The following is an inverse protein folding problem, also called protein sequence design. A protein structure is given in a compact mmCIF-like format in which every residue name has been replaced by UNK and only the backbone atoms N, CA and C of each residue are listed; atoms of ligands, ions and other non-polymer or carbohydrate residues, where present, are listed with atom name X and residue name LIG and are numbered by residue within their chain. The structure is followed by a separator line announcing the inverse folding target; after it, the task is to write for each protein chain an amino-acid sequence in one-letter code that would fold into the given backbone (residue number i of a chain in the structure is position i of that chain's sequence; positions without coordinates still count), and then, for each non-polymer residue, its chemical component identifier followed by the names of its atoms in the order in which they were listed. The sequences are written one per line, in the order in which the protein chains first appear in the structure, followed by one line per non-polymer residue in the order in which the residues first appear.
data_IF_170397537497
#
_entry.id   IF_170397537497
#
_cell.length_a   1.000
_cell.length_b   1.000
_cell.length_c   1.000
_cell.angle_alpha   90.00
_cell.angle_beta   90.00
_cell.angle_gamma   90.00
#
_symmetry.space_group_name_H-M   'P 1'
#
loop_
_entity.id
_entity.type
_entity.pdbx_description
1 polymer ?
#
# COMPACT_ATOMS: atom_id res chain seq x y z
N UNK A 1 53.80 74.24 17.18
CA UNK A 1 53.67 74.30 15.58
C UNK A 1 53.52 72.75 15.20
N UNK A 2 52.29 72.77 14.33
CA UNK A 2 51.89 71.99 13.49
C UNK A 2 51.16 70.04 14.36
N UNK A 3 49.93 69.58 13.98
CA UNK A 3 48.83 69.99 12.97
C UNK A 3 48.18 68.75 13.81
N UNK A 4 46.55 69.00 13.38
CA UNK A 4 45.72 68.66 12.44
C UNK A 4 44.08 68.80 12.81
N UNK A 5 43.59 69.54 11.75
CA UNK A 5 42.71 69.29 10.58
C UNK A 5 41.57 68.42 11.15
N UNK A 6 40.13 69.38 11.08
CA UNK A 6 39.23 69.79 10.67
C UNK A 6 38.38 68.05 10.88
N UNK A 7 37.70 67.86 11.39
CA UNK A 7 36.45 66.88 11.86
C UNK A 7 35.19 67.30 11.30
N UNK A 8 34.01 67.42 10.17
CA UNK A 8 32.90 67.43 9.90
C UNK A 8 32.91 66.13 9.07
N UNK A 9 31.41 65.68 9.41
CA UNK A 9 30.13 65.43 9.57
C UNK A 9 29.12 64.35 9.86
N UNK A 10 27.85 64.99 10.39
CA UNK A 10 26.72 64.40 10.13
C UNK A 10 26.29 63.17 9.75
N UNK A 11 25.82 61.88 9.39
CA UNK A 11 24.33 62.30 10.18
C UNK A 11 23.98 60.57 10.27
N UNK A 12 23.07 61.06 11.60
CA UNK A 12 22.23 59.86 11.89
C UNK A 12 21.14 59.38 10.55
N UNK A 13 20.94 58.12 10.58
CA UNK A 13 20.15 57.36 10.62
C UNK A 13 20.27 56.03 10.24
N UNK A 14 19.27 54.73 10.89
CA UNK A 14 19.04 53.69 10.34
C UNK A 14 19.38 52.40 11.65
N UNK A 15 18.86 52.74 12.94
CA UNK A 15 19.30 51.79 13.78
C UNK A 15 17.81 50.83 13.40
N UNK A 16 17.50 49.82 12.67
CA UNK A 16 16.57 49.18 12.70
C UNK A 16 16.29 47.66 11.75
N UNK A 17 16.99 47.24 11.09
CA UNK A 17 17.29 46.38 9.77
C UNK A 17 18.31 45.13 10.17
N UNK A 18 18.90 45.20 11.28
CA UNK A 18 19.67 44.58 11.89
C UNK A 18 19.76 43.33 12.89
N UNK A 19 18.48 43.34 13.26
CA UNK A 19 17.70 42.49 14.44
C UNK A 19 17.10 41.21 13.40
N UNK A 20 16.94 41.11 12.50
CA UNK A 20 16.17 39.77 11.79
C UNK A 20 17.12 39.12 10.48
N UNK A 21 18.62 39.04 10.82
CA UNK A 21 19.75 38.27 9.99
C UNK A 21 20.81 37.51 10.46
N UNK A 22 20.44 37.19 12.06
CA UNK A 22 21.56 36.07 12.47
C UNK A 22 20.96 35.08 13.45
N UNK A 23 19.71 34.71 12.97
CA UNK A 23 19.68 33.17 13.21
C UNK A 23 20.40 31.86 12.76
N UNK A 24 21.28 32.35 13.29
CA UNK A 24 22.34 31.08 13.27
C UNK A 24 21.84 29.68 12.05
N UNK A 25 22.67 29.60 10.93
CA UNK A 25 22.97 28.79 10.09
C UNK A 25 23.50 27.71 11.33
N UNK A 26 22.97 26.55 11.88
CA UNK A 26 23.74 25.39 12.33
C UNK A 26 23.81 25.16 10.25
N UNK A 27 24.89 24.74 10.47
CA UNK A 27 25.18 23.44 9.49
C UNK A 27 25.32 22.35 9.99
N UNK A 28 23.88 21.83 9.12
CA UNK A 28 23.57 20.20 9.39
C UNK A 28 24.47 19.99 8.46
N UNK A 29 25.69 19.02 8.50
CA UNK A 29 26.44 18.49 7.52
C UNK A 29 25.04 17.87 6.35
N UNK A 30 25.20 18.38 4.93
CA UNK A 30 24.67 17.93 3.71
C UNK A 30 24.53 16.65 3.56
N UNK A 31 23.88 16.30 4.34
CA UNK A 31 23.68 14.75 4.11
C UNK A 31 23.22 14.90 2.90
N UNK A 32 24.00 14.15 1.83
CA UNK A 32 23.38 13.99 0.22
C UNK A 32 22.16 13.52 0.07
N UNK A 33 21.24 14.09 -0.31
CA UNK A 33 19.89 13.45 -0.55
C UNK A 33 19.84 12.08 -1.55
N UNK A 34 19.46 11.18 -0.05
CA UNK A 34 19.28 9.76 -0.85
C UNK A 34 19.22 9.79 -2.44
N UNK A 35 19.79 8.95 -3.32
CA UNK A 35 18.95 8.65 -4.36
C UNK A 35 17.96 7.82 -4.22
N UNK A 36 17.25 7.89 -5.19
CA UNK A 36 15.93 7.01 -5.35
C UNK A 36 16.74 5.57 -5.53
N UNK A 37 17.69 5.61 -6.16
CA UNK A 37 18.28 3.97 -6.90
C UNK A 37 19.12 2.78 -5.24
N UNK A 38 19.55 4.37 -4.78
CA UNK A 38 20.46 3.42 -3.52
C UNK A 38 19.84 3.18 -2.68
N UNK A 39 18.21 4.01 -2.06
CA UNK A 39 17.13 3.63 -1.29
C UNK A 39 16.58 2.22 -1.71
N UNK A 40 16.06 2.06 -2.67
CA UNK A 40 15.72 0.88 -3.78
C UNK A 40 16.55 -0.01 -3.44
N UNK A 41 18.40 0.13 -3.65
CA UNK A 41 18.98 -1.54 -3.89
C UNK A 41 19.24 -1.53 -2.09
N UNK A 42 19.10 -0.51 -1.30
CA UNK A 42 19.02 -1.05 0.26
C UNK A 42 18.00 -1.89 0.49
N UNK A 43 16.87 -1.42 0.32
CA UNK A 43 15.87 -2.20 0.32
C UNK A 43 15.41 -3.62 -0.39
N UNK A 44 16.23 -3.76 -1.10
CA UNK A 44 15.83 -4.71 -2.31
C UNK A 44 17.02 -5.73 -1.89
N UNK A 45 18.28 -5.04 -1.34
CA UNK A 45 19.59 -5.92 -1.07
C UNK A 45 19.33 -7.09 0.17
N UNK A 46 18.25 -6.11 1.56
CA UNK A 46 17.87 -6.28 3.31
C UNK A 46 16.77 -7.46 2.56
N UNK A 47 15.44 -7.37 1.75
CA UNK A 47 14.45 -8.34 0.99
C UNK A 47 15.16 -9.76 0.95
N UNK A 48 16.22 -9.75 -0.19
CA UNK A 48 17.20 -10.64 -0.53
C UNK A 48 18.00 -11.68 0.30
N UNK A 49 18.54 -11.02 1.36
CA UNK A 49 19.04 -11.36 2.54
C UNK A 49 17.99 -12.30 3.33
N UNK A 50 16.47 -11.34 3.53
CA UNK A 50 15.58 -11.78 4.34
C UNK A 50 14.75 -13.11 4.14
N UNK A 51 15.09 -13.49 2.86
CA UNK A 51 14.39 -14.73 1.91
C UNK A 51 14.82 -16.00 2.67
N UNK A 52 13.47 -16.57 3.39
CA UNK A 52 13.39 -17.78 3.72
C UNK A 52 14.25 -19.25 3.01
N UNK A 53 14.58 -20.29 3.69
CA UNK A 53 14.86 -21.23 2.92
C UNK A 53 14.14 -21.91 1.59
N UNK A 54 13.09 -22.09 2.29
CA UNK A 54 11.73 -22.61 1.32
C UNK A 54 11.53 -21.35 0.43
N UNK A 55 12.15 -20.54 0.16
CA UNK A 55 11.92 -19.16 -0.98
C UNK A 55 10.71 -18.23 -0.22
N UNK A 56 10.11 -18.39 0.76
CA UNK A 56 9.45 -17.53 0.92
C UNK A 56 9.58 -16.49 1.75
N UNK A 57 8.62 -15.23 2.54
CA UNK A 57 8.41 -14.42 3.27
C UNK A 57 7.70 -14.23 4.24
N UNK A 58 7.82 -13.74 5.67
CA UNK A 58 6.82 -13.92 6.50
C UNK A 58 6.79 -12.14 6.75
N UNK A 59 6.06 -11.62 8.14
CA UNK A 59 6.10 -10.69 8.58
C UNK A 59 7.74 -9.65 8.75
N UNK A 60 8.28 -10.34 9.24
CA UNK A 60 9.77 -9.93 9.01
C UNK A 60 11.20 -10.76 8.86
N UNK A 61 10.82 -11.16 7.66
CA UNK A 61 11.69 -12.13 7.02
C UNK A 61 11.48 -13.36 6.51
N UNK A 62 12.34 -14.14 6.52
CA UNK A 62 11.86 -15.29 6.31
C UNK A 62 11.52 -16.90 7.09
N UNK A 63 11.92 -17.96 7.36
CA UNK A 63 11.24 -19.04 8.00
C UNK A 63 11.46 -18.75 9.44
N UNK A 64 12.53 -18.33 9.94
CA UNK A 64 12.58 -17.71 11.26
C UNK A 64 13.14 -15.92 11.36
N UNK A 65 11.97 -15.10 11.32
CA UNK A 65 11.79 -13.66 11.53
C UNK A 65 13.07 -13.65 12.89
N UNK A 66 14.09 -13.19 12.91
CA UNK A 66 14.67 -12.72 13.39
C UNK A 66 15.45 -11.33 13.59
N UNK A 67 14.47 -10.71 12.17
CA UNK A 67 15.14 -8.78 12.21
C UNK A 67 14.89 -8.15 13.49
N UNK A 68 13.63 -8.27 14.08
CA UNK A 68 13.34 -7.41 15.10
C UNK A 68 13.15 -8.48 16.75
N UNK A 69 14.57 -8.64 16.75
CA UNK A 69 14.10 -9.49 18.08
C UNK A 69 13.76 -8.85 19.49
N UNK A 70 12.77 -7.80 19.47
CA UNK A 70 12.40 -6.89 20.39
C UNK A 70 11.08 -6.75 20.30
N UNK A 71 10.49 -7.07 18.75
CA UNK A 71 8.81 -6.88 18.90
C UNK A 71 8.21 -8.08 18.68
N UNK A 72 7.49 -7.86 19.20
CA UNK A 72 6.23 -8.73 19.18
C UNK A 72 5.73 -9.21 17.59
N UNK A 73 6.12 -10.56 17.48
CA UNK A 73 5.52 -10.09 16.03
C UNK A 73 4.03 -10.86 16.33
N UNK A 74 2.77 -10.68 15.22
CA UNK A 74 1.77 -10.84 14.57
C UNK A 74 1.53 -12.26 14.48
N UNK A 75 2.39 -12.90 13.50
CA UNK A 75 2.71 -14.04 13.09
C UNK A 75 3.83 -14.87 12.40
N UNK A 76 3.75 -15.58 12.92
CA UNK A 76 4.94 -17.08 12.33
C UNK A 76 5.34 -17.30 10.86
N UNK A 77 6.81 -17.47 10.60
CA UNK A 77 6.51 -18.26 9.20
C UNK A 77 5.91 -17.35 8.11
N UNK A 78 6.68 -18.26 7.28
CA UNK A 78 6.84 -17.70 5.53
C UNK A 78 5.06 -17.46 5.05
N UNK A 79 4.59 -16.27 4.37
CA UNK A 79 3.26 -16.52 3.90
C UNK A 79 2.65 -16.11 2.38
N UNK A 80 2.31 -16.39 1.83
CA UNK A 80 2.10 -15.82 -0.06
C UNK A 80 1.73 -14.40 -0.12
N UNK A 81 1.38 -13.45 0.90
CA UNK A 81 1.09 -12.10 0.85
C UNK A 81 2.36 -11.58 0.52
N UNK A 82 3.15 -11.95 1.84
CA UNK A 82 4.73 -10.94 2.23
C UNK A 82 5.03 -11.38 1.03
N UNK A 83 5.43 -13.13 0.48
CA UNK A 83 6.28 -13.46 -0.53
C UNK A 83 5.52 -12.61 -2.15
N UNK A 84 4.33 -12.51 -2.39
CA UNK A 84 4.19 -11.94 -3.43
C UNK A 84 4.35 -10.80 -3.64
N UNK A 85 4.43 -9.51 -2.56
CA UNK A 85 4.91 -8.21 -2.77
C UNK A 85 6.08 -8.18 -2.48
N UNK A 86 6.84 -8.79 -1.91
CA UNK A 86 8.57 -8.89 -2.08
C UNK A 86 8.74 -9.07 -3.29
N UNK A 87 8.24 -10.51 -4.02
CA UNK A 87 8.94 -10.84 -5.22
C UNK A 87 8.48 -9.97 -6.30
N UNK A 88 7.08 -8.88 -6.00
CA UNK A 88 6.78 -8.05 -7.27
C UNK A 88 8.03 -6.64 -6.85
N UNK A 89 8.11 -6.31 -5.49
CA UNK A 89 9.33 -5.26 -5.28
C UNK A 89 10.68 -5.73 -5.71
N UNK A 90 11.06 -7.14 -5.67
CA UNK A 90 12.53 -7.62 -6.12
C UNK A 90 12.77 -7.51 -7.99
N UNK A 91 11.52 -7.78 -8.70
CA UNK A 91 11.25 -7.40 -9.71
C UNK A 91 11.60 -6.03 -10.39
N UNK A 92 11.26 -4.95 -9.47
CA UNK A 92 10.99 -3.84 -9.88
C UNK A 92 12.54 -2.79 -9.55
N UNK A 93 13.06 -4.01 -8.78
CA UNK A 93 14.49 -3.42 -7.87
C UNK A 93 15.49 -4.11 -8.82
N UNK A 94 15.50 -4.61 -9.73
CA UNK A 94 16.22 -5.21 -11.21
C UNK A 94 16.44 -6.40 -11.26
N UNK A 95 17.06 -6.94 -12.67
CA UNK A 95 17.46 -8.18 -12.51
C UNK A 95 18.27 -9.24 -11.99
N UNK A 96 19.07 -8.49 -10.98
CA UNK A 96 20.15 -9.08 -10.06
C UNK A 96 19.23 -9.94 -9.55
N UNK A 97 17.76 -9.48 -8.62
CA UNK A 97 17.33 -10.35 -7.73
C UNK A 97 16.28 -11.47 -8.31
N UNK A 98 16.25 -11.96 -10.25
CA UNK A 98 15.96 -12.64 -10.13
C UNK A 98 15.82 -14.31 -10.06
N UNK A 99 16.92 -14.22 -8.93
CA UNK A 99 16.96 -15.79 -8.60
C UNK A 99 16.15 -16.17 -6.85
N UNK A 100 15.94 -14.71 -6.29
CA UNK A 100 14.63 -14.68 -5.19
C UNK A 100 13.59 -14.66 -5.94
N UNK A 101 13.38 -14.03 -7.28
CA UNK A 101 12.36 -14.28 -7.61
C UNK A 101 11.52 -15.58 -8.05
N UNK A 102 12.65 -16.18 -8.83
CA UNK A 102 12.27 -17.68 -9.04
C UNK A 102 11.88 -18.82 -7.75
N UNK A 103 12.77 -18.09 -6.88
CA UNK A 103 12.26 -18.92 -5.48
C UNK A 103 11.06 -18.37 -4.61
N UNK A 104 11.11 -17.61 -4.54
CA UNK A 104 9.27 -17.15 -4.33
C UNK A 104 8.13 -17.36 -5.14
N UNK A 105 8.56 -17.14 -6.52
CA UNK A 105 7.56 -18.05 -7.49
C UNK A 105 7.43 -19.61 -7.04
N UNK A 106 8.66 -20.27 -7.09
CA UNK A 106 8.55 -22.01 -6.69
C UNK A 106 7.50 -21.98 -5.13
N UNK A 107 8.03 -21.04 -4.29
CA UNK A 107 7.20 -21.18 -3.21
C UNK A 107 5.29 -20.87 -3.25
N UNK A 108 5.03 -19.84 -4.13
CA UNK A 108 3.76 -19.76 -4.55
C UNK A 108 3.48 -20.34 -5.21
N UNK A 109 3.91 -21.54 -6.19
CA UNK A 109 2.89 -22.01 -6.99
C UNK A 109 2.76 -23.10 -6.33
N UNK A 110 3.48 -24.03 -5.24
CA UNK A 110 2.96 -25.19 -4.67
C UNK A 110 1.97 -25.17 -3.98
N UNK A 111 1.86 -24.24 -3.38
CA UNK A 111 0.54 -23.08 -2.93
C UNK A 111 -0.60 -23.64 -3.39
N UNK A 112 -0.52 -22.46 -4.39
CA UNK A 112 -1.59 -23.03 -5.47
C UNK A 112 -1.74 -23.89 -5.93
N UNK A 113 -0.74 -24.78 -6.38
CA UNK A 113 -0.93 -25.97 -6.70
C UNK A 113 -2.00 -27.19 -6.20
N UNK A 114 -1.41 -26.86 -4.82
CA UNK A 114 -1.71 -27.48 -3.32
C UNK A 114 -3.61 -27.87 -3.21
N UNK A 115 -4.06 -26.10 -4.13
CA UNK A 115 -5.18 -25.25 -3.02
C UNK A 115 -6.22 -26.15 -3.57
N UNK A 116 -7.38 -26.26 -3.02
CA UNK A 116 -8.79 -26.69 -3.43
C UNK A 116 -9.04 -25.71 -5.24
N UNK A 117 -9.72 -26.46 -6.13
CA UNK A 117 -10.70 -25.48 -7.29
C UNK A 117 -11.32 -24.68 -6.67
N UNK A 118 -12.13 -24.91 -5.47
CA UNK A 118 -12.83 -23.93 -5.01
C UNK A 118 -12.73 -23.01 -3.63
N UNK A 119 -13.41 -22.62 -3.34
CA UNK A 119 -12.97 -21.42 -2.24
C UNK A 119 -12.34 -20.19 -3.09
N UNK A 120 -11.84 -19.24 -2.12
CA UNK A 120 -10.90 -18.19 -2.25
C UNK A 120 -9.86 -18.60 -2.14
N UNK A 121 -9.50 -18.93 -0.88
CA UNK A 121 -7.97 -19.36 -0.63
C UNK A 121 -6.76 -20.31 -1.36
N UNK A 122 -5.90 -19.75 -1.51
CA UNK A 122 -5.08 -20.53 -2.38
C UNK A 122 -3.70 -20.87 -1.61
N UNK A 123 -3.95 -21.00 0.02
CA UNK A 123 -2.82 -21.50 0.87
C UNK A 123 -3.26 -21.96 1.84
N UNK A 124 -2.91 -22.97 2.99
CA UNK A 124 -3.30 -23.59 4.24
C UNK A 124 -2.67 -22.32 5.56
N UNK A 125 -1.97 -20.97 5.13
CA UNK A 125 -1.61 -20.37 5.95
C UNK A 125 -2.58 -19.86 6.10
N UNK A 126 -3.22 -19.14 7.21
CA UNK A 126 -4.33 -18.33 7.87
C UNK A 126 -3.90 -17.26 8.97
N UNK A 127 -4.61 -16.05 9.18
CA UNK A 127 -4.10 -15.21 9.95
C UNK A 127 -2.87 -14.35 10.14
N UNK A 128 -2.30 -14.19 9.26
CA UNK A 128 -1.01 -13.63 9.26
C UNK A 128 -1.32 -12.01 9.60
N UNK A 129 -0.25 -11.51 9.90
CA UNK A 129 -0.52 -9.62 10.28
C UNK A 129 -0.98 -9.05 8.57
N UNK A 130 -0.30 -9.40 7.77
CA UNK A 130 -1.04 -8.62 6.38
C UNK A 130 -2.11 -9.11 5.84
N UNK A 131 -2.88 -10.46 6.12
CA UNK A 131 -4.08 -10.89 5.69
C UNK A 131 -5.00 -10.52 6.73
N UNK A 132 -4.47 -10.40 8.15
CA UNK A 132 -5.66 -9.64 9.19
C UNK A 132 -6.32 -8.17 8.94
N UNK A 133 -4.95 -7.36 8.00
CA UNK A 133 -4.93 -5.48 7.91
C UNK A 133 -5.58 -5.78 6.47
N UNK A 134 -5.13 -6.19 5.25
CA UNK A 134 -5.96 -6.25 4.10
C UNK A 134 -7.14 -7.32 3.53
N UNK A 135 -7.27 -7.94 4.29
CA UNK A 135 -8.55 -9.06 4.23
C UNK A 135 -7.63 -10.75 4.16
N UNK A 136 -8.48 -11.60 4.72
CA UNK A 136 -8.04 -13.18 4.74
C UNK A 136 -7.67 -13.54 3.54
N UNK A 137 -7.95 -13.18 2.44
CA UNK A 137 -7.62 -13.51 0.93
C UNK A 137 -6.68 -12.56 0.04
N UNK A 138 -5.78 -12.01 0.82
CA UNK A 138 -5.16 -11.24 0.16
C UNK A 138 -3.75 -11.43 -0.44
N UNK A 139 -4.03 -12.94 -0.19
CA UNK A 139 -2.76 -14.14 -0.74
C UNK A 139 -2.97 -13.92 -2.06
N UNK A 140 -4.20 -14.32 -2.48
CA UNK A 140 -5.05 -14.76 -3.68
C UNK A 140 -4.78 -13.73 -4.87
N UNK A 141 -5.15 -12.42 -4.38
CA UNK A 141 -4.88 -11.36 -5.30
C UNK A 141 -3.57 -10.91 -5.21
N UNK A 142 -2.71 -11.14 -4.46
CA UNK A 142 -1.29 -10.14 -4.74
C UNK A 142 -0.17 -10.97 -5.45
N UNK A 143 -0.96 -12.95 -5.28
CA UNK A 143 0.05 -13.83 -5.92
C UNK A 143 -0.56 -13.58 -7.28
N UNK A 144 -1.91 -13.36 -7.49
CA UNK A 144 -2.52 -13.27 -9.08
C UNK A 144 -1.56 -11.83 -9.82
N UNK A 145 -1.61 -11.03 -9.24
CA UNK A 145 -0.78 -10.31 -9.64
C UNK A 145 0.45 -10.17 -10.26
N UNK A 146 1.30 -10.86 -9.18
CA UNK A 146 2.63 -10.81 -9.32
C UNK A 146 2.77 -12.55 -10.06
N UNK A 147 2.00 -13.33 -10.78
CA UNK A 147 1.59 -14.27 -11.59
C UNK A 147 1.30 -13.56 -13.14
N UNK A 148 0.61 -12.62 -12.94
CA UNK A 148 0.65 -11.60 -14.31
C UNK A 148 1.18 -10.92 -14.77
N UNK A 149 1.93 -10.30 -13.63
CA UNK A 149 3.60 -9.27 -14.03
C UNK A 149 4.34 -10.67 -14.67
N UNK A 150 5.14 -11.86 -14.57
CA UNK A 150 5.49 -12.72 -14.78
C UNK A 150 5.20 -14.05 -15.99
N UNK A 151 3.61 -13.60 -15.99
CA UNK A 151 3.41 -14.64 -17.05
C UNK A 151 4.31 -14.34 -18.80
N UNK A 152 4.09 -15.27 -18.66
CA UNK A 152 5.46 -15.82 -20.45
C UNK A 152 6.35 -14.60 -20.57
N UNK A 153 7.27 -14.16 -19.25
CA UNK A 153 8.86 -13.61 -19.35
C UNK A 153 9.68 -14.10 -19.30
N UNK A 154 9.27 -15.70 -18.93
CA UNK A 154 11.31 -16.87 -18.51
C UNK A 154 11.00 -17.29 -19.85
N UNK A 155 12.54 -17.48 -19.98
CA UNK A 155 13.11 -18.87 -21.53
C UNK A 155 12.71 -19.72 -20.96
N UNK A 156 12.34 -20.76 -19.80
CA UNK A 156 11.77 -21.80 -19.80
C UNK A 156 10.48 -21.78 -20.02
N UNK A 157 9.54 -22.52 -21.18
CA UNK A 157 8.62 -22.62 -21.84
C UNK A 157 7.78 -23.05 -20.65
N UNK A 158 8.06 -24.38 -19.85
CA UNK A 158 7.67 -25.00 -18.78
C UNK A 158 7.29 -24.19 -17.62
N UNK A 159 7.90 -23.70 -17.05
CA UNK A 159 7.43 -22.62 -16.44
C UNK A 159 6.62 -21.35 -16.31
N UNK A 160 6.77 -20.94 -17.65
CA UNK A 160 5.68 -20.07 -17.79
C UNK A 160 4.52 -21.04 -18.10
N UNK A 161 4.33 -22.08 -18.87
CA UNK A 161 2.58 -22.42 -18.75
C UNK A 161 2.30 -22.91 -16.95
N UNK A 162 3.32 -23.29 -16.14
CA UNK A 162 3.18 -23.37 -14.83
C UNK A 162 2.65 -22.37 -14.42
N UNK A 163 2.94 -21.21 -14.41
CA UNK A 163 2.47 -19.89 -14.41
C UNK A 163 1.64 -19.04 -14.78
N UNK A 164 0.96 -19.72 -15.93
CA UNK A 164 -0.37 -19.67 -16.72
C UNK A 164 -1.57 -20.02 -16.01
N UNK A 165 -1.60 -21.39 -15.51
CA UNK A 165 -2.41 -22.48 -15.42
C UNK A 165 -2.44 -21.51 -13.52
N UNK A 166 -1.43 -21.33 -12.98
CA UNK A 166 -1.63 -20.91 -11.20
C UNK A 166 -2.19 -19.39 -11.59
N UNK A 167 -2.03 -18.64 -12.37
CA UNK A 167 -3.07 -17.41 -12.79
C UNK A 167 -4.31 -17.62 -13.03
N UNK A 168 -4.76 -18.56 -14.31
CA UNK A 168 -6.08 -18.94 -14.49
C UNK A 168 -6.42 -19.41 -13.41
N UNK A 169 -5.81 -20.38 -11.96
CA UNK A 169 -6.97 -20.97 -11.46
C UNK A 169 -7.32 -19.67 -10.32
N UNK A 170 -6.09 -18.76 -9.95
CA UNK A 170 -6.25 -17.72 -9.12
C UNK A 170 -7.41 -16.59 -9.54
N UNK A 171 -7.52 -16.28 -10.93
CA UNK A 171 -8.68 -15.96 -11.52
C UNK A 171 -9.61 -16.59 -11.34
N UNK A 172 -10.32 -17.87 -11.66
CA UNK A 172 -11.02 -18.61 -11.93
C UNK A 172 -11.71 -18.72 -10.43
N UNK A 173 -10.86 -18.46 -9.13
CA UNK A 173 -11.23 -18.27 -7.70
C UNK A 173 -11.69 -16.90 -7.41
N UNK A 174 -10.69 -15.75 -8.03
CA UNK A 174 -11.53 -14.40 -7.90
C UNK A 174 -12.87 -14.65 -8.18
N UNK A 175 -12.88 -14.59 -9.29
CA UNK A 175 -14.47 -14.51 -9.76
C UNK A 175 -15.33 -14.91 -9.42
N UNK A 176 -15.38 -16.30 -9.09
CA UNK A 176 -16.42 -17.21 -8.45
C UNK A 176 -16.57 -16.95 -6.65
N UNK A 177 -15.97 -16.26 -5.77
CA UNK A 177 -16.33 -15.70 -4.93
C UNK A 177 -16.30 -14.13 -4.97
N UNK A 178 -16.85 -13.39 -5.82
CA UNK A 178 -16.82 -12.29 -5.78
C UNK A 178 -18.81 -11.98 -5.33
N UNK A 179 -18.93 -11.12 -4.43
CA UNK A 179 -20.39 -11.07 -3.82
C UNK A 179 -21.31 -10.55 -4.74
N UNK A 180 -22.54 -10.67 -4.44
CA UNK A 180 -23.88 -10.25 -5.22
C UNK A 180 -23.65 -8.08 -5.30
N UNK A 181 -22.77 -7.60 -3.89
CA UNK A 181 -22.62 -6.27 -4.14
C UNK A 181 -21.15 -5.59 -5.26
N UNK A 182 -20.60 -6.88 -5.68
CA UNK A 182 -19.58 -6.47 -6.55
C UNK A 182 -18.20 -6.56 -5.78
N UNK A 183 -18.10 -6.53 -4.57
CA UNK A 183 -17.08 -6.76 -4.25
C UNK A 183 -16.53 -7.51 -3.09
N UNK A 184 -15.27 -7.58 -2.99
CA UNK A 184 -14.96 -9.14 -2.36
C UNK A 184 -14.69 -8.80 -0.63
N UNK A 185 -15.16 -8.02 -0.31
CA UNK A 185 -15.29 -7.67 1.27
C UNK A 185 -16.06 -8.73 2.43
N UNK A 186 -14.74 -9.33 3.00
CA UNK A 186 -15.27 -10.31 3.96
C UNK A 186 -15.21 -9.86 5.29
N UNK A 187 -15.79 -10.35 5.90
CA UNK A 187 -15.88 -9.66 7.57
C UNK A 187 -14.23 -10.58 8.54
N UNK A 188 -13.58 -9.39 8.93
CA UNK A 188 -12.18 -10.19 9.80
C UNK A 188 -11.26 -9.10 9.47
N UNK A 189 -11.03 -8.53 8.38
CA UNK A 189 -9.82 -7.54 7.94
C UNK A 189 -10.39 -6.41 8.19
N UNK A 190 -9.32 -5.51 8.75
CA UNK A 190 -9.28 -4.12 8.97
C UNK A 190 -9.44 -3.17 8.06
N UNK A 191 -8.94 -3.24 6.88
CA UNK A 191 -8.67 -2.56 5.49
C UNK A 191 -10.13 -3.15 4.45
N UNK A 192 -10.98 -3.67 4.35
CA UNK A 192 -11.97 -4.55 3.31
C UNK A 192 -11.70 -4.10 2.40
N UNK A 193 -11.90 -2.44 2.15
CA UNK A 193 -11.87 -1.76 0.76
C UNK A 193 -10.72 -2.07 0.10
N UNK A 194 -9.43 -2.28 0.39
CA UNK A 194 -8.20 -2.42 0.20
C UNK A 194 -7.99 -4.07 -0.71
N UNK A 195 -8.61 -4.69 0.07
CA UNK A 195 -8.96 -6.14 -0.48
C UNK A 195 -9.70 -6.07 -2.08
N UNK A 196 -10.61 -5.65 -1.70
CA UNK A 196 -11.35 -5.41 -3.19
C UNK A 196 -10.20 -4.48 -3.91
N UNK A 197 -9.92 -3.64 -3.87
CA UNK A 197 -9.12 -3.44 -4.65
C UNK A 197 -8.11 -3.90 -5.42
N UNK A 198 -7.56 -4.75 -4.45
CA UNK A 198 -6.15 -5.66 -4.89
C UNK A 198 -7.15 -6.82 -5.93
N UNK A 199 -8.42 -7.61 -5.57
CA UNK A 199 -9.29 -8.35 -6.06
C UNK A 199 -9.25 -7.59 -7.45
N UNK A 200 -9.71 -6.61 -7.64
CA UNK A 200 -10.49 -6.30 -8.81
C UNK A 200 -9.11 -6.01 -9.82
N UNK A 201 -8.15 -5.52 -9.14
CA UNK A 201 -6.54 -4.70 -9.84
C UNK A 201 -6.25 -6.16 -10.61
N UNK A 202 -5.98 -7.38 -9.90
CA UNK A 202 -5.37 -8.70 -10.25
C UNK A 202 -6.24 -8.67 -11.01
N UNK A 203 -7.53 -8.71 -11.51
CA UNK A 203 -8.37 -9.39 -12.85
C UNK A 203 -8.03 -8.90 -13.45
N UNK A 204 -7.71 -7.45 -13.73
CA UNK A 204 -7.24 -6.29 -14.63
C UNK A 204 -6.37 -6.95 -15.49
N UNK A 205 -5.23 -6.99 -14.16
CA UNK A 205 -3.81 -7.92 -14.74
C UNK A 205 -3.63 -8.55 -15.52
N UNK A 206 -4.51 -9.76 -15.01
CA UNK A 206 -4.97 -10.77 -15.64
C UNK A 206 -5.15 -10.60 -16.94
N UNK A 207 -6.37 -9.83 -16.74
CA UNK A 207 -7.03 -9.68 -18.59
C UNK A 207 -6.20 -8.80 -19.68
N UNK A 208 -5.18 -8.04 -18.98
CA UNK A 208 -4.50 -7.40 -19.76
C UNK A 208 -2.98 -8.64 -20.67
N UNK A 209 -3.02 -9.51 -19.63
CA UNK A 209 -2.03 -10.80 -20.34
C UNK A 209 -2.79 -12.15 -20.91
N UNK A 210 -4.31 -11.60 -21.82
CA UNK A 210 -4.78 -12.40 -22.28
C UNK A 210 -5.74 -13.63 -21.83
N UNK A 211 -5.31 -13.73 -20.17
CA UNK A 211 -6.51 -14.61 -19.37
C UNK A 211 -7.50 -13.96 -19.73
N UNK A 212 -9.11 -14.86 -19.85
CA UNK A 212 -10.47 -14.73 -20.04
C UNK A 212 -10.58 -14.00 -18.50
N UNK A 213 -10.68 -13.28 -18.50
CA UNK A 213 -11.67 -12.37 -17.09
C UNK A 213 -13.39 -11.79 -17.55
N UNK A 214 -14.22 -12.19 -17.07
CA UNK A 214 -15.46 -11.59 -17.21
C UNK A 214 -15.91 -10.23 -17.18
N UNK A 215 -16.20 -9.70 -18.29
CA UNK A 215 -16.86 -8.37 -17.99
C UNK A 215 -17.80 -8.08 -16.90
N UNK A 216 -18.55 -8.81 -16.48
CA UNK A 216 -19.78 -8.99 -16.03
C UNK A 216 -19.14 -8.36 -14.11
N UNK A 217 -18.20 -9.33 -13.86
CA UNK A 217 -16.99 -9.08 -12.58
C UNK A 217 -16.85 -7.99 -12.84
N UNK A 218 -16.06 -7.44 -13.80
CA UNK A 218 -15.61 -6.25 -13.90
C UNK A 218 -16.47 -5.06 -13.44
N UNK A 219 -17.29 -5.21 -14.44
CA UNK A 219 -18.65 -4.10 -13.99
C UNK A 219 -19.03 -3.59 -12.52
N UNK A 220 -19.19 -5.21 -12.21
CA UNK A 220 -20.43 -5.17 -10.81
C UNK A 220 -19.00 -4.83 -9.80
N UNK A 221 -17.62 -4.83 -9.69
CA UNK A 221 -16.93 -4.43 -9.27
C UNK A 221 -16.69 -2.82 -9.24
N UNK A 222 -16.48 -2.08 -10.67
CA UNK A 222 -16.60 -0.82 -11.01
C UNK A 222 -17.85 0.11 -10.60
N UNK A 223 -19.15 -0.82 -10.02
CA UNK A 223 -20.68 0.00 -10.00
C UNK A 223 -20.53 -0.41 -8.14
N UNK A 224 -19.64 -1.24 -7.75
CA UNK A 224 -19.71 -1.23 -5.98
C UNK A 224 -18.90 0.12 -5.84
N UNK A 225 -17.90 -0.08 -6.36
CA UNK A 225 -17.00 1.37 -6.29
C UNK A 225 -17.19 2.61 -6.24
N UNK A 226 -17.97 3.16 -7.62
CA UNK A 226 -19.03 4.34 -7.53
C UNK A 226 -19.60 4.52 -6.85
N UNK A 227 -20.56 3.43 -6.61
CA UNK A 227 -21.68 3.55 -5.09
C UNK A 227 -20.95 3.75 -3.95
N UNK A 228 -19.96 3.05 -3.67
CA UNK A 228 -19.22 3.50 -2.06
C UNK A 228 -18.42 4.69 -1.97
N UNK A 229 -17.97 5.73 -3.01
CA UNK A 229 -17.77 6.90 -3.19
C UNK A 229 -18.86 8.21 -2.56
N UNK A 230 -19.88 8.00 -3.63
CA UNK A 230 -20.85 8.60 -3.76
C UNK A 230 -22.25 8.17 -1.86
N UNK A 231 -21.99 7.20 -0.93
CA UNK A 231 -22.57 7.02 0.06
C UNK A 231 -21.47 7.54 1.00
N UNK A 232 -19.99 7.96 0.99
CA UNK A 232 -19.14 8.38 1.98
C UNK A 232 -19.48 9.27 2.28
N UNK A 233 -19.88 9.96 3.71
CA UNK A 233 -20.26 11.41 4.14
C UNK A 233 -18.84 12.30 3.94
N UNK A 234 -19.00 13.16 2.89
CA UNK A 234 -17.89 14.61 3.07
C UNK A 234 -17.04 14.69 4.17
N UNK A 235 -16.32 13.81 4.47
CA UNK A 235 -15.21 13.94 5.41
C UNK A 235 -15.47 15.08 6.37
N UNK A 236 -16.29 15.26 7.50
CA UNK A 236 -16.18 16.37 8.34
C UNK A 236 -14.54 16.14 9.59
N UNK A 237 -14.10 16.92 9.39
CA UNK A 237 -13.01 16.84 10.26
C UNK A 237 -13.06 16.60 11.97
N UNK A 238 -13.30 15.28 12.26
CA UNK A 238 -13.47 15.03 13.63
C UNK A 238 -13.72 14.04 13.94
N UNK A 239 -12.60 13.06 13.40
CA UNK A 239 -12.46 11.30 14.44
C UNK A 239 -10.97 11.56 15.22
N UNK A 240 -11.74 11.37 16.37
CA UNK A 240 -10.65 11.49 17.72
C UNK A 240 -10.31 10.33 17.45
N UNK A 241 -9.00 9.62 17.94
CA UNK A 241 -8.49 8.34 17.61
C UNK A 241 -9.33 7.66 18.67
N UNK A 242 -9.50 6.38 18.43
CA UNK A 242 -10.14 5.02 19.47
C UNK A 242 -9.38 5.20 20.52
N UNK A 243 -9.76 5.07 21.75
CA UNK A 243 -9.11 4.67 23.16
C UNK A 243 -8.46 3.39 22.84
N UNK A 244 -6.80 3.24 23.01
CA UNK A 244 -5.92 2.29 23.35
C UNK A 244 -7.01 0.86 23.57
N UNK A 245 -6.52 -0.23 23.37
CA UNK A 245 -7.10 -1.65 23.26
C UNK A 245 -7.02 -1.46 25.18
N UNK A 246 -7.70 -2.00 26.00
CA UNK A 246 -7.57 -2.08 27.38
C UNK A 246 -6.93 -3.43 27.56
N UNK A 247 -5.71 -3.55 28.21
CA UNK A 247 -4.56 -4.40 28.33
C UNK A 247 -5.47 -6.01 28.98
N UNK A 248 -4.93 -7.42 28.69
CA UNK A 248 -5.80 -8.77 29.13
C UNK A 248 -5.67 -8.85 30.56
N UNK A 249 -7.36 -8.08 31.14
CA UNK A 249 -7.36 -8.62 32.68
C UNK A 249 -8.54 -8.29 33.08
N UNK A 250 -9.33 -9.38 33.47
CA UNK A 250 -10.14 -9.68 33.91
C UNK A 250 -11.55 -9.38 34.00
N UNK A 251 -12.49 -11.27 33.61
CA UNK A 251 -13.43 -10.93 34.43
C UNK A 251 -14.82 -10.89 33.43
N UNK A 252 -15.29 -12.45 33.07
CA UNK A 252 -16.65 -13.03 32.93
C UNK A 252 -17.57 -12.08 33.73
N UNK A 253 -18.71 -11.88 33.08
CA UNK A 253 -19.43 -11.00 33.97
C UNK A 253 -20.80 -10.99 33.08
N UNK A 254 -21.93 -11.96 32.69
CA UNK A 254 -23.29 -12.02 32.56
C UNK A 254 -23.70 -10.70 32.63
N UNK A 255 -24.24 -9.55 31.68
CA UNK A 255 -24.93 -8.75 32.06
C UNK A 255 -26.11 -8.33 30.87
N UNK A 256 -27.43 -8.68 31.52
CA UNK A 256 -28.79 -8.63 31.15
C UNK A 256 -29.37 -7.20 31.01
N UNK A 257 -29.74 -6.94 29.71
CA UNK A 257 -30.52 -5.73 29.71
C UNK A 257 -31.82 -5.61 28.24
N UNK A 258 -33.01 -6.43 29.55
CA UNK A 258 -34.29 -5.99 28.97
C UNK A 258 -34.94 -4.99 28.57
N UNK A 259 -35.62 -4.29 27.62
CA UNK A 259 -36.17 -3.21 27.51
C UNK A 259 -36.59 -2.89 25.60
N UNK A 260 -37.79 -2.73 25.71
CA UNK A 260 -38.69 -2.64 24.41
C UNK A 260 -39.16 -1.42 23.88
N UNK A 261 -39.09 -1.69 22.08
CA UNK A 261 -39.84 -0.80 21.49
C UNK A 261 -39.71 -0.55 20.41
N UNK A 262 -40.04 -1.01 19.55
CA UNK A 262 -40.58 -0.54 18.69
C UNK A 262 -39.54 0.29 16.57
N UNK A 263 -38.89 -0.09 16.31
CA UNK A 263 -38.71 0.58 14.85
C UNK A 263 -37.67 0.21 14.11
N UNK A 264 -38.17 -0.50 13.10
CA UNK A 264 -37.61 -1.37 12.09
C UNK A 264 -36.72 -0.45 11.05
N UNK A 265 -35.66 -0.33 11.66
CA UNK A 265 -34.50 0.32 11.17
C UNK A 265 -33.81 -0.50 9.69
N UNK A 266 -34.29 -0.49 8.78
CA UNK A 266 -33.66 -0.82 7.35
C UNK A 266 -32.15 -0.23 7.82
N UNK A 267 -31.24 -1.43 8.21
CA UNK A 267 -29.96 -1.56 8.22
C UNK A 267 -28.89 -1.03 7.18
N UNK A 268 -28.46 0.59 8.09
CA UNK A 268 -27.62 1.06 6.94
C UNK A 268 -26.35 0.56 7.14
N UNK A 269 -25.96 -0.31 5.89
CA UNK A 269 -24.67 -0.67 5.77
C UNK A 269 -23.79 0.54 5.98
N UNK A 270 -22.99 1.20 7.35
CA UNK A 270 -22.32 2.10 7.01
C UNK A 270 -20.68 1.38 6.65
N UNK A 271 -19.56 1.79 5.91
CA UNK A 271 -18.99 0.93 5.60
C UNK A 271 -17.75 0.64 6.52
N UNK A 272 -17.78 -0.34 6.87
CA UNK A 272 -16.44 -0.81 7.28
C UNK A 272 -15.10 -0.67 7.30
N UNK A 273 -14.55 0.74 6.77
CA UNK A 273 -13.29 0.79 6.15
C UNK A 273 -12.85 1.36 7.37
N UNK A 274 -11.67 0.77 8.17
CA UNK A 274 -11.13 1.08 8.89
C UNK A 274 -10.55 2.22 9.05
N UNK A 275 -11.32 3.71 9.64
CA UNK A 275 -10.88 5.00 10.05
C UNK A 275 -9.97 5.73 8.92
N UNK A 276 -9.80 5.85 7.96
CA UNK A 276 -9.42 6.61 6.38
C UNK A 276 -10.09 6.66 5.01
N UNK A 277 -10.28 7.83 5.13
CA UNK A 277 -10.94 8.06 4.04
C UNK A 277 -10.30 8.13 2.56
N UNK A 278 -8.80 7.78 2.76
CA UNK A 278 -7.65 7.93 2.05
C UNK A 278 -7.40 6.67 1.39
N UNK A 279 -7.91 5.41 1.96
CA UNK A 279 -7.69 4.17 1.49
C UNK A 279 -9.02 3.88 0.25
N UNK A 280 -10.43 4.14 0.73
CA UNK A 280 -11.42 4.46 -0.13
C UNK A 280 -11.36 4.90 -1.08
N UNK A 281 -10.28 6.40 -0.91
CA UNK A 281 -10.08 7.40 -2.70
C UNK A 281 -9.32 6.47 -3.42
N UNK A 282 -8.43 6.26 -2.63
CA UNK A 282 -7.29 5.31 -3.35
C UNK A 282 -7.29 4.35 -3.69
N UNK A 283 -8.47 3.52 -3.81
CA UNK A 283 -8.78 2.52 -4.43
C UNK A 283 -9.56 2.93 -5.55
N UNK A 284 -10.65 3.98 -5.39
CA UNK A 284 -11.50 4.63 -6.50
C UNK A 284 -10.75 4.85 -7.00
N UNK A 285 -9.53 5.82 -7.16
CA UNK A 285 -9.12 6.28 -8.31
C UNK A 285 -8.28 5.08 -8.88
N UNK A 286 -7.52 4.40 -8.48
CA UNK A 286 -7.07 3.08 -8.99
C UNK A 286 -8.39 2.50 -9.92
N UNK A 287 -9.08 2.13 -9.56
CA UNK A 287 -10.39 1.24 -10.29
C UNK A 287 -11.00 2.22 -11.63
N UNK A 288 -10.96 3.35 -11.29
CA UNK A 288 -11.95 4.10 -12.11
C UNK A 288 -11.11 4.69 -13.52
N UNK A 289 -9.57 4.68 -13.41
CA UNK A 289 -8.57 5.29 -13.94
C UNK A 289 -7.61 4.34 -14.85
N UNK A 290 -7.97 3.42 -14.90
CA UNK A 290 -7.04 2.14 -15.41
C UNK A 290 -7.29 2.35 -16.87
N UNK A 291 -7.99 2.29 -17.49
CA UNK A 291 -7.63 2.80 -19.27
C UNK A 291 -8.06 3.93 -19.63
N UNK A 292 -7.57 4.70 -20.89
CA UNK A 292 -8.38 5.89 -20.88
C UNK A 292 -9.69 6.06 -21.20
N UNK A 293 -10.76 5.60 -21.49
CA UNK A 293 -12.61 5.37 -21.54
C UNK A 293 -12.44 5.34 -19.88
N UNK A 294 -11.91 4.63 -19.21
CA UNK A 294 -12.27 4.46 -17.60
C UNK A 294 -11.81 6.18 -17.22
N UNK A 295 -11.20 6.61 -17.40
CA UNK A 295 -10.89 8.38 -17.43
C UNK A 295 -11.75 9.26 -17.40
N UNK A 296 -12.13 9.12 -18.98
CA UNK A 296 -13.22 9.56 -19.77
C UNK A 296 -14.45 9.38 -19.30
N UNK A 297 -15.12 8.30 -18.50
CA UNK A 297 -16.24 8.00 -18.19
C UNK A 297 -16.58 8.49 -16.73
N UNK A 298 -15.20 8.13 -16.08
CA UNK A 298 -15.10 8.66 -14.64
C UNK A 298 -14.75 10.14 -14.15
N UNK A 299 -14.82 10.86 -15.30
CA UNK A 299 -13.91 11.91 -14.78
C UNK A 299 -14.73 13.46 -13.60
N UNK A 300 -15.96 13.21 -13.72
CA UNK A 300 -16.47 13.61 -12.49
C UNK A 300 -15.63 13.24 -11.15
N UNK A 301 -16.11 12.00 -10.52
CA UNK A 301 -15.55 10.97 -9.44
C UNK A 301 -14.22 11.55 -9.30
N UNK A 302 -13.29 10.80 -10.61
CA UNK A 302 -11.81 11.26 -10.19
C UNK A 302 -11.35 12.70 -9.80
N UNK A 303 -11.85 13.74 -10.48
CA UNK A 303 -12.09 14.99 -10.28
C UNK A 303 -12.42 15.69 -8.46
N UNK A 304 -13.01 15.16 -8.42
CA UNK A 304 -13.81 14.73 -6.84
C UNK A 304 -12.88 14.13 -5.80
N UNK A 305 -11.97 13.08 -6.33
CA UNK A 305 -11.01 12.31 -5.34
C UNK A 305 -9.61 12.90 -5.24
N UNK A 306 -8.98 13.64 -6.69
CA UNK A 306 -7.92 14.33 -6.86
C UNK A 306 -8.23 15.55 -5.64
N UNK A 307 -9.20 16.13 -6.13
CA UNK A 307 -9.86 17.52 -4.52
C UNK A 307 -9.21 17.34 -3.70
N UNK A 308 -9.51 16.23 -3.10
CA UNK A 308 -9.54 15.51 -1.52
C UNK A 308 -7.97 15.41 -1.35
N UNK A 309 -7.21 14.63 -2.43
CA UNK A 309 -5.83 14.72 -2.68
C UNK A 309 -4.96 15.68 -2.46
N UNK A 310 -5.47 17.24 -2.89
CA UNK A 310 -5.02 18.04 -2.42
C UNK A 310 -4.64 18.57 -0.61
N UNK A 311 -5.05 17.98 -0.31
CA UNK A 311 -5.63 18.28 1.44
C UNK A 311 -4.19 17.83 1.97
N UNK A 312 -3.06 17.97 2.48
CA UNK A 312 -1.74 17.31 3.20
C UNK A 312 -2.50 16.58 4.15
N UNK A 313 -3.27 16.47 4.56
CA UNK A 313 -4.33 16.05 5.82
C UNK A 313 -5.01 14.77 5.74
N UNK A 314 -5.60 14.99 4.32
CA UNK A 314 -6.23 13.87 4.29
C UNK A 314 -4.64 12.93 3.58
N UNK A 315 -3.97 13.39 3.16
CA UNK A 315 -3.33 12.61 2.21
C UNK A 315 -1.98 11.95 3.84
N UNK A 316 -1.78 12.70 4.70
CA UNK A 316 -0.96 12.36 5.75
C UNK A 316 -1.45 11.79 6.81
N UNK A 317 -2.86 11.54 7.28
CA UNK A 317 -3.39 10.02 7.90
C UNK A 317 -3.76 11.34 8.77
N UNK A 318 -3.07 10.46 10.01
CA UNK A 318 -3.28 10.95 11.98
C UNK A 318 -1.90 11.10 12.22
N UNK A 319 -1.09 11.70 11.21
CA UNK A 319 0.29 11.73 11.80
C UNK A 319 1.30 10.75 11.71
N UNK A 320 0.76 9.64 11.73
CA UNK A 320 1.78 8.68 12.30
C UNK A 320 1.39 7.47 10.10
N UNK A 321 2.31 6.98 10.34
CA UNK A 321 1.88 6.09 8.85
C UNK A 321 1.94 4.53 9.32
N UNK A 322 1.21 3.83 8.70
CA UNK A 322 0.64 2.70 9.06
C UNK A 322 1.64 2.04 7.63
N UNK A 323 1.78 0.09 7.28
CA UNK A 323 1.82 -0.24 5.87
C UNK A 323 0.91 -0.21 5.09
N UNK A 324 -0.38 0.24 5.09
CA UNK A 324 -1.76 0.11 4.37
C UNK A 324 -1.48 1.64 3.80
N UNK A 325 -1.17 2.70 4.15
CA UNK A 325 -0.66 4.30 3.76
C UNK A 325 -0.06 3.93 2.48
N UNK A 326 1.79 2.72 2.41
CA UNK A 326 1.97 2.70 1.62
C UNK A 326 1.45 2.19 0.21
N UNK A 327 0.57 0.91 0.49
CA UNK A 327 -0.12 0.30 -0.72
C UNK A 327 -1.65 1.20 -1.41
N UNK A 328 -1.49 2.70 -0.49
CA UNK A 328 -2.74 3.56 -0.99
C UNK A 328 -2.07 4.45 -1.52
N UNK A 329 -0.38 5.12 -1.12
CA UNK A 329 0.23 5.73 -1.97
C UNK A 329 0.64 4.97 -3.16
N UNK A 330 0.58 4.18 -3.08
CA UNK A 330 0.88 2.70 -4.77
C UNK A 330 -0.13 2.71 -5.36
N UNK A 331 -1.41 2.94 -5.34
CA UNK A 331 -2.88 2.98 -5.98
C UNK A 331 -2.77 4.28 -6.46
N UNK A 332 -2.65 5.59 -5.54
CA UNK A 332 -2.87 7.01 -6.12
C UNK A 332 -1.54 6.96 -6.94
N UNK A 333 -0.54 6.55 -6.65
CA UNK A 333 0.84 7.10 -7.39
C UNK A 333 0.44 6.55 -9.43
N UNK A 334 0.24 4.70 -9.24
CA UNK A 334 -0.42 4.06 -10.59
C UNK A 334 -1.40 4.99 -11.17
N UNK A 335 -2.66 5.37 -10.17
CA UNK A 335 -3.75 6.03 -11.17
C UNK A 335 -2.86 7.43 -11.98
N UNK A 336 -1.85 8.57 -11.21
CA UNK A 336 -1.83 9.72 -11.35
C UNK A 336 -0.95 9.25 -12.52
N UNK A 337 0.01 8.39 -12.64
CA UNK A 337 1.23 8.22 -13.51
C UNK A 337 0.48 8.10 -14.98
N UNK A 338 -0.81 7.02 -15.02
CA UNK A 338 -1.74 7.05 -15.81
C UNK A 338 -2.20 7.91 -16.35
N UNK A 339 -2.57 8.93 -15.97
CA UNK A 339 -2.79 10.61 -16.23
C UNK A 339 -1.81 10.97 -16.62
N UNK A 340 -0.58 11.46 -15.77
CA UNK A 340 0.64 12.20 -16.60
C UNK A 340 0.39 13.57 -15.59
N UNK A 341 0.82 14.35 -16.47
CA UNK A 341 0.69 15.95 -16.07
C UNK A 341 1.28 16.33 -14.68
N UNK A 342 0.92 17.80 -14.23
CA UNK A 342 1.42 18.34 -13.13
C UNK A 342 0.95 17.80 -12.03
N UNK A 343 -0.40 16.96 -11.86
CA UNK A 343 -0.44 16.52 -10.73
C UNK A 343 0.03 15.17 -10.32
N UNK A 344 0.64 14.51 -11.04
CA UNK A 344 1.52 13.42 -11.02
C UNK A 344 2.56 13.78 -10.76
N UNK A 345 3.66 14.60 -11.53
CA UNK A 345 4.58 15.14 -10.99
C UNK A 345 4.65 15.54 -9.43
N UNK A 346 3.71 16.43 -8.80
CA UNK A 346 3.57 16.78 -7.66
C UNK A 346 3.13 15.72 -6.45
N UNK A 347 2.32 14.78 -6.70
CA UNK A 347 2.32 13.73 -6.06
C UNK A 347 3.92 13.06 -6.08
N UNK A 348 4.36 12.16 -6.68
CA UNK A 348 5.00 11.71 -7.22
C UNK A 348 6.59 12.67 -6.07
N UNK A 349 6.73 13.38 -6.36
CA UNK A 349 7.67 14.26 -5.40
C UNK A 349 7.62 14.58 -3.83
N UNK A 350 6.30 14.34 -3.57
CA UNK A 350 6.37 14.84 -2.40
C UNK A 350 6.25 13.10 -1.65
N UNK A 351 5.41 12.54 -2.72
CA UNK A 351 5.19 10.66 -2.03
C UNK A 351 6.62 10.37 -1.50
N UNK A 352 7.45 10.23 -3.13
CA UNK A 352 8.82 9.99 -3.03
C UNK A 352 9.93 10.57 -1.67
N UNK A 353 9.84 11.68 -1.21
CA UNK A 353 10.51 12.80 -0.60
C UNK A 353 10.08 11.76 0.72
N UNK A 354 8.58 12.01 0.96
CA UNK A 354 7.95 11.04 2.05
C UNK A 354 8.87 10.04 2.76
N UNK A 355 8.48 9.12 1.35
CA UNK A 355 8.99 7.41 1.53
C UNK A 355 10.62 7.39 1.94
N UNK A 356 11.51 8.41 1.22
CA UNK A 356 12.62 8.18 1.46
C UNK A 356 13.23 8.86 2.84
N UNK A 357 12.31 9.57 3.09
CA UNK A 357 12.78 9.91 5.01
C UNK A 357 12.63 9.28 6.16
N UNK A 358 11.64 7.83 5.56
CA UNK A 358 11.23 6.86 6.47
C UNK A 358 11.81 5.71 6.33
N UNK A 359 13.00 6.14 5.80
CA UNK A 359 13.66 4.52 5.43
C UNK A 359 14.88 4.51 6.92
N UNK A 360 14.66 3.29 7.54
CA UNK A 360 15.54 3.10 8.06
C UNK A 360 17.32 3.00 8.16
N UNK A 361 17.84 2.98 8.88
CA UNK A 361 19.43 2.78 9.15
C UNK A 361 20.16 1.05 8.16
N UNK A 362 19.03 0.31 8.47
CA UNK A 362 19.34 -0.38 7.56
C UNK A 362 18.74 -0.82 6.38
N UNK A 363 18.27 0.34 5.41
CA UNK A 363 17.48 0.07 4.17
C UNK A 363 16.27 -0.47 4.54
N UNK A 364 15.72 -0.65 5.22
CA UNK A 364 14.50 -0.97 5.45
C UNK A 364 12.85 -0.20 6.13
N UNK A 365 12.01 -0.29 5.60
CA UNK A 365 10.92 0.48 6.11
C UNK A 365 9.98 -0.33 7.05
N UNK A 366 8.93 0.59 7.49
CA UNK A 366 8.24 -0.69 8.38
C UNK A 366 7.26 0.66 9.08
N UNK A 367 6.14 0.06 9.02
CA UNK A 367 5.08 0.86 9.46
C UNK A 367 4.85 1.26 11.02
N UNK A 368 4.59 2.51 11.34
CA UNK A 368 4.20 2.61 12.86
C UNK A 368 2.81 2.34 13.49
N UNK A 369 2.12 1.72 12.50
CA UNK A 369 0.86 1.16 13.47
C UNK A 369 0.00 -0.08 12.02
N UNK A 370 -0.65 -1.10 12.49
CA UNK A 370 -2.04 -1.74 11.74
C UNK A 370 -0.83 -2.34 10.87
N UNK A 371 -0.40 -2.27 9.80
CA UNK A 371 0.77 -3.47 9.31
C UNK A 371 2.40 -3.05 9.50
N UNK A 372 3.13 -3.23 10.65
CA UNK A 372 4.19 -2.98 11.32
C UNK A 372 5.13 -4.33 10.21
N UNK A 373 5.17 -4.96 9.72
CA UNK A 373 6.08 -5.91 8.99
C UNK A 373 6.72 -5.54 8.02
N UNK A 374 8.29 -5.45 8.38
CA UNK A 374 9.59 -5.03 7.34
C UNK A 374 9.19 -5.48 5.99
N UNK A 375 8.67 -6.57 5.96
CA UNK A 375 8.96 -7.49 4.41
C UNK A 375 8.01 -6.62 3.73
N UNK A 376 6.39 -6.31 4.31
CA UNK A 376 5.42 -5.78 3.29
C UNK A 376 6.07 -4.38 3.00
N UNK A 377 6.58 -3.41 4.40
CA UNK A 377 6.60 -1.91 4.08
C UNK A 377 7.61 -2.06 2.97
N UNK A 378 8.66 -2.95 3.61
CA UNK A 378 10.21 -2.49 2.54
C UNK A 378 9.78 -2.27 1.12
N UNK A 379 9.02 -3.69 0.98
CA UNK A 379 7.96 -3.87 -0.47
C UNK A 379 7.73 -3.05 -0.86
N UNK A 380 6.28 -2.63 -0.68
CA UNK A 380 5.57 -1.64 -0.87
C UNK A 380 6.13 0.10 -1.25
N UNK A 381 7.21 0.61 -0.38
CA UNK A 381 8.13 1.55 -0.50
C UNK A 381 8.86 1.66 -1.53
N UNK A 382 9.87 0.26 -2.02
CA UNK A 382 10.35 0.03 -3.17
C UNK A 382 9.83 0.21 -4.29
N UNK A 383 8.02 -0.84 -4.29
CA UNK A 383 7.34 -0.36 -5.55
C UNK A 383 6.89 0.86 -5.67
N UNK A 384 6.63 1.73 -4.59
CA UNK A 384 5.85 3.26 -4.24
C UNK A 384 7.36 4.19 -5.07
N UNK A 385 8.87 3.76 -4.88
CA UNK A 385 9.79 4.39 -5.30
C UNK A 385 10.44 3.97 -6.70
N UNK A 386 9.57 2.73 -7.00
CA UNK A 386 9.85 2.27 -8.75
C UNK A 386 8.88 3.12 -9.72
N UNK A 387 7.58 3.60 -9.31
CA UNK A 387 6.75 3.88 -10.25
C UNK A 387 7.11 4.49 -11.08
N UNK A 388 7.75 5.56 -11.15
CA UNK A 388 8.68 6.67 -12.55
C UNK A 388 9.98 5.45 -13.01
N UNK A 389 10.13 4.05 -12.99
CA UNK A 389 10.90 3.73 -13.83
C UNK A 389 10.35 3.12 -15.09
N UNK A 390 10.90 3.20 -16.16
CA UNK A 390 10.21 2.27 -17.61
C UNK A 390 10.77 1.36 -17.00
N UNK A 391 9.35 0.45 -17.34
CA UNK A 391 9.23 -0.93 -17.31
C UNK A 391 9.77 -1.53 -18.98
#
# INVERSE_FOLDING_TARGET
MKSIVIGASLALTVVGVLWAQNITKTDKPATQAVSIAVAIDHGAKWLASAQGADGGWGQDGGETSYVRTTERLESTGNDVANTAVAALALLEAGRQYQPNVERALDFILKRIEASPSDGLAITDGQGTQIQRKLGPYIDTFLASMLLAKVDGTFSKPTLNARVRQALEKCVAKIERNQKSDGSWNIAGGWAPVLGTSMASRSLFEAKQKGVNVSDRVMTSAENYTVNAIRVAPAATASASPPPPAAGPGAGAGSGVVTGVAGGVLRGSVAADSAGVPLYQSAQALEQLSRTENDRQKNAKEIAAIKGQLADARFVGGFGSIGGEEFFSYLNIGDSLKRGGGDEWKKWHTQTTQKILNLQNSDGTWAGHHCITGRVAVTSAAILNLSIDRAN
#
